data_IF_657313537375
#
_entry.id   IF_657313537375
#
_cell.length_a   1.000
_cell.length_b   1.000
_cell.length_c   1.000
_cell.angle_alpha   90.00
_cell.angle_beta   90.00
_cell.angle_gamma   90.00
#
_symmetry.space_group_name_H-M   'P 1'
#
loop_
_entity.id
_entity.type
_entity.pdbx_description
1 polymer ?
#
# COMPACT_ATOMS: atom_id res chain seq x y z
N UNK A 1 -35.77 -31.24 -57.29
CA UNK A 1 -34.69 -30.74 -57.07
C UNK A 1 -34.31 -28.91 -56.62
N UNK A 2 -35.39 -29.17 -55.48
CA UNK A 2 -34.78 -27.31 -54.55
C UNK A 2 -35.47 -28.28 -53.15
N UNK A 3 -34.11 -28.34 -52.56
CA UNK A 3 -35.10 -27.71 -50.77
C UNK A 3 -33.50 -29.08 -49.50
N UNK A 4 -32.43 -28.18 -50.35
CA UNK A 4 -30.85 -29.15 -49.44
C UNK A 4 -30.27 -27.79 -49.25
N UNK A 5 -30.35 -26.13 -48.84
CA UNK A 5 -29.81 -24.78 -48.41
C UNK A 5 -30.34 -24.63 -47.83
N UNK A 6 -31.30 -25.06 -46.23
CA UNK A 6 -31.56 -24.37 -45.17
C UNK A 6 -31.31 -25.34 -43.99
N UNK A 7 -30.03 -25.74 -43.72
CA UNK A 7 -29.59 -26.21 -42.59
C UNK A 7 -28.03 -26.02 -41.89
N UNK A 8 -27.61 -25.19 -42.03
CA UNK A 8 -25.95 -25.11 -41.79
C UNK A 8 -25.96 -23.72 -41.22
N UNK A 9 -26.76 -23.11 -40.46
CA UNK A 9 -26.71 -22.04 -39.51
C UNK A 9 -26.80 -21.12 -38.73
N UNK A 10 -27.52 -22.72 -37.47
CA UNK A 10 -27.25 -22.53 -36.04
C UNK A 10 -26.56 -23.77 -35.44
N UNK A 11 -25.18 -23.33 -35.74
CA UNK A 11 -24.45 -24.15 -34.69
C UNK A 11 -23.26 -23.42 -34.18
N UNK A 12 -23.24 -21.84 -34.12
CA UNK A 12 -22.32 -21.28 -33.42
C UNK A 12 -23.08 -20.09 -32.09
N UNK A 13 -23.64 -20.74 -31.55
CA UNK A 13 -24.03 -19.96 -30.20
C UNK A 13 -24.27 -21.25 -29.04
N UNK A 14 -23.54 -21.32 -28.51
CA UNK A 14 -23.32 -21.61 -27.08
C UNK A 14 -22.34 -22.15 -26.22
N UNK A 15 -21.27 -21.51 -26.80
CA UNK A 15 -20.16 -21.06 -25.38
C UNK A 15 -19.92 -20.11 -24.77
N UNK A 16 -21.66 -19.97 -24.28
CA UNK A 16 -21.08 -19.21 -22.63
C UNK A 16 -20.96 -19.58 -21.73
N UNK A 17 -19.32 -20.32 -21.66
CA UNK A 17 -18.86 -20.39 -20.90
C UNK A 17 -18.17 -19.54 -20.09
N UNK A 18 -18.52 -19.63 -19.03
CA UNK A 18 -17.73 -18.54 -17.75
C UNK A 18 -16.50 -18.38 -17.62
N UNK A 19 -16.68 -17.54 -18.68
CA UNK A 19 -14.93 -16.86 -18.90
C UNK A 19 -14.92 -16.45 -17.34
N UNK A 20 -13.70 -16.47 -16.91
CA UNK A 20 -13.29 -15.94 -15.97
C UNK A 20 -13.12 -14.43 -16.68
N UNK A 21 -13.68 -13.68 -15.32
CA UNK A 21 -13.17 -12.10 -15.64
C UNK A 21 -11.70 -11.20 -15.64
N UNK A 22 -11.85 -10.74 -16.52
CA UNK A 22 -10.36 -10.04 -16.85
C UNK A 22 -10.03 -9.25 -15.80
N UNK A 23 -8.50 -9.40 -15.70
CA UNK A 23 -8.41 -8.10 -14.53
C UNK A 23 -8.95 -6.57 -14.48
N UNK A 24 -8.84 -5.86 -15.77
CA UNK A 24 -10.01 -4.98 -15.79
C UNK A 24 -11.07 -4.78 -15.74
N UNK A 25 -11.95 -5.90 -15.60
CA UNK A 25 -13.39 -6.32 -15.03
C UNK A 25 -13.39 -6.10 -13.57
N UNK A 26 -12.53 -7.26 -12.88
CA UNK A 26 -12.43 -7.02 -11.44
C UNK A 26 -11.88 -5.79 -10.81
N UNK A 27 -11.34 -5.35 -11.15
CA UNK A 27 -10.71 -3.75 -10.93
C UNK A 27 -11.71 -2.83 -10.66
N UNK A 28 -12.27 -2.73 -12.05
CA UNK A 28 -13.61 -2.36 -12.02
C UNK A 28 -14.47 -2.67 -10.95
N UNK A 29 -14.78 -3.76 -10.95
CA UNK A 29 -15.56 -3.91 -9.34
C UNK A 29 -15.40 -3.65 -8.19
N UNK A 30 -14.18 -3.94 -7.82
CA UNK A 30 -13.54 -3.62 -6.94
C UNK A 30 -13.60 -2.32 -6.81
N UNK A 31 -13.40 -1.22 -7.71
CA UNK A 31 -13.86 0.29 -7.80
C UNK A 31 -15.16 0.38 -7.32
N UNK A 32 -16.36 -0.21 -8.05
CA UNK A 32 -17.62 0.34 -7.79
C UNK A 32 -18.22 -0.67 -6.25
N UNK A 33 -17.32 -1.38 -5.40
CA UNK A 33 -17.55 -2.17 -4.45
C UNK A 33 -17.25 -0.91 -3.71
N UNK A 34 -16.16 -0.12 -3.48
CA UNK A 34 -15.82 1.04 -2.42
C UNK A 34 -16.06 2.62 -2.55
N UNK A 35 -16.72 2.68 -4.10
CA UNK A 35 -17.68 3.92 -3.96
C UNK A 35 -19.16 3.12 -3.34
N UNK A 36 -19.59 2.50 -3.39
CA UNK A 36 -20.95 1.92 -2.35
C UNK A 36 -20.59 1.75 -1.21
N UNK A 37 -19.08 1.73 -0.63
CA UNK A 37 -18.78 1.56 1.09
C UNK A 37 -18.48 2.86 1.07
N UNK A 38 -17.80 4.28 0.47
CA UNK A 38 -17.85 5.27 0.50
C UNK A 38 -19.67 6.12 0.66
N UNK A 39 -19.90 5.75 -0.06
CA UNK A 39 -21.60 6.74 0.07
C UNK A 39 -22.52 6.02 1.04
N UNK A 40 -22.07 4.58 1.55
CA UNK A 40 -23.17 4.36 2.59
C UNK A 40 -22.33 4.80 3.78
N UNK A 41 -20.83 5.02 4.61
CA UNK A 41 -20.45 5.59 5.31
C UNK A 41 -20.77 6.69 5.13
N UNK A 42 -20.61 7.92 4.09
CA UNK A 42 -21.21 9.25 4.34
C UNK A 42 -22.49 9.46 4.33
N UNK A 43 -23.61 8.54 4.11
CA UNK A 43 -24.95 8.68 4.48
C UNK A 43 -25.00 8.07 5.77
N UNK A 44 -24.89 7.29 6.45
CA UNK A 44 -24.84 6.50 7.72
C UNK A 44 -23.94 7.64 9.02
N UNK A 45 -22.67 8.63 8.40
CA UNK A 45 -22.27 9.04 9.58
C UNK A 45 -22.02 8.37 10.70
N UNK A 46 -21.85 9.26 12.10
CA UNK A 46 -21.29 8.49 13.05
C UNK A 46 -22.22 7.07 13.70
N UNK A 47 -23.16 6.38 12.80
CA UNK A 47 -23.13 5.39 13.03
C UNK A 47 -23.17 4.40 12.03
N UNK A 48 -22.49 4.38 11.05
CA UNK A 48 -22.03 3.43 10.72
C UNK A 48 -20.81 2.56 10.70
N UNK A 49 -20.48 1.26 10.89
CA UNK A 49 -18.96 0.68 11.43
C UNK A 49 -18.50 1.18 10.18
N UNK A 50 -17.99 1.60 9.86
CA UNK A 50 -16.96 2.39 8.61
C UNK A 50 -16.24 0.99 8.29
N UNK A 51 -15.24 0.61 9.18
CA UNK A 51 -14.19 -0.73 8.59
C UNK A 51 -15.32 -1.79 8.07
N UNK A 52 -16.31 -2.03 9.02
CA UNK A 52 -16.85 -3.48 8.10
C UNK A 52 -17.38 -3.07 6.92
N UNK A 53 -18.04 -1.62 6.27
CA UNK A 53 -18.60 -1.70 5.05
C UNK A 53 -17.28 -1.66 3.87
N UNK A 54 -15.92 -1.66 4.48
CA UNK A 54 -14.50 -1.43 3.55
C UNK A 54 -14.34 -2.99 3.56
N UNK A 55 -14.38 -4.18 4.19
CA UNK A 55 -14.10 -5.33 3.98
C UNK A 55 -14.06 -6.24 2.96
N UNK A 56 -15.59 -5.61 2.60
CA UNK A 56 -15.94 -6.44 0.48
C UNK A 56 -14.81 -5.86 -0.25
N UNK A 57 -14.50 -4.52 0.04
CA UNK A 57 -13.54 -3.66 -0.93
C UNK A 57 -11.85 -4.41 -0.82
N UNK A 58 -11.91 -4.35 0.19
CA UNK A 58 -10.43 -5.43 0.44
C UNK A 58 -10.08 -6.90 -0.52
N UNK A 59 -11.42 -7.46 0.14
CA UNK A 59 -11.59 -8.51 -0.75
C UNK A 59 -11.98 -8.21 -2.62
N UNK A 60 -12.09 -7.76 -2.65
CA UNK A 60 -12.45 -7.69 -4.45
C UNK A 60 -11.24 -6.69 -4.82
N UNK A 61 -10.30 -6.00 -4.27
CA UNK A 61 -8.77 -5.71 -4.80
C UNK A 61 -7.99 -6.84 -4.46
N UNK A 62 -8.50 -7.97 -3.45
CA UNK A 62 -6.98 -9.10 -3.18
C UNK A 62 -7.40 -9.97 -4.30
N UNK A 63 -8.66 -10.05 -5.07
CA UNK A 63 -9.05 -10.60 -5.96
C UNK A 63 -8.28 -10.96 -7.35
N UNK A 64 -8.23 -9.37 -7.57
CA UNK A 64 -7.55 -8.78 -9.19
C UNK A 64 -6.27 -9.60 -8.87
N UNK A 65 -5.28 -9.48 -7.47
CA UNK A 65 -4.24 -10.06 -7.05
C UNK A 65 -3.95 -11.00 -7.42
N UNK A 66 -5.04 -11.85 -6.46
CA UNK A 66 -4.61 -13.09 -7.05
C UNK A 66 -5.03 -13.96 -8.37
N UNK A 67 -5.97 -13.45 -9.12
CA UNK A 67 -6.60 -14.40 -10.45
C UNK A 67 -5.42 -13.29 -11.35
N UNK A 68 -4.89 -12.29 -11.11
CA UNK A 68 -4.05 -11.58 -12.80
C UNK A 68 -2.56 -10.90 -11.96
N UNK A 69 -1.67 -11.56 -11.15
CA UNK A 69 -0.85 -11.29 -10.36
C UNK A 69 0.07 -10.43 -11.20
N UNK A 70 -0.04 -10.21 -12.23
CA UNK A 70 1.33 -9.97 -12.97
C UNK A 70 0.50 -8.36 -14.02
N UNK A 71 -0.96 -8.69 -13.43
CA UNK A 71 -1.34 -6.97 -14.50
C UNK A 71 -1.32 -5.68 -13.76
N UNK A 72 -1.16 -4.81 -14.75
CA UNK A 72 -1.27 -2.98 -14.25
C UNK A 72 -2.52 -3.10 -13.01
N UNK A 73 -3.31 -3.69 -13.21
CA UNK A 73 -4.68 -3.50 -12.23
C UNK A 73 -4.13 -4.20 -10.86
N UNK A 74 -3.66 -5.40 -10.63
CA UNK A 74 -3.22 -6.07 -9.86
C UNK A 74 -2.06 -5.17 -9.05
N UNK A 75 -1.11 -4.81 -9.67
CA UNK A 75 -0.04 -3.96 -8.76
C UNK A 75 -0.91 -2.73 -8.36
N UNK A 76 -2.02 -1.78 -8.87
CA UNK A 76 -3.03 -1.23 -8.20
C UNK A 76 -3.72 -1.55 -7.17
N UNK A 77 -4.06 -3.02 -7.26
CA UNK A 77 -5.42 -3.37 -6.55
C UNK A 77 -4.33 -3.39 -5.06
N UNK A 78 -2.81 -4.02 -5.09
CA UNK A 78 -2.32 -4.56 -3.78
C UNK A 78 -1.93 -3.31 -3.36
N UNK A 79 -1.66 -2.33 -3.57
CA UNK A 79 -1.04 -1.27 -2.81
C UNK A 79 -2.92 -0.66 -2.65
N UNK A 80 -3.61 -0.70 -3.19
CA UNK A 80 -5.14 -0.08 -2.67
C UNK A 80 -5.82 -1.51 -1.34
N UNK A 81 -5.59 -2.42 -1.05
CA UNK A 81 -5.51 -3.26 -0.21
C UNK A 81 -4.31 -2.51 1.45
N UNK A 82 -3.13 -2.14 1.09
CA UNK A 82 -2.88 -1.78 2.33
C UNK A 82 -2.94 -0.63 2.38
N UNK A 83 -3.41 0.33 1.49
CA UNK A 83 -3.81 1.76 1.73
C UNK A 83 -5.37 1.49 2.08
N UNK A 84 -6.16 1.22 2.13
CA UNK A 84 -7.51 0.31 2.98
C UNK A 84 -6.96 -0.22 4.55
N UNK A 85 -6.10 -1.47 4.82
CA UNK A 85 -5.94 -1.49 6.08
C UNK A 85 -5.20 -0.77 6.65
N UNK A 86 -3.96 0.64 6.04
CA UNK A 86 -3.41 1.49 7.18
C UNK A 86 -4.07 2.07 7.82
N UNK A 87 -5.00 3.09 6.40
CA UNK A 87 -6.33 4.11 6.51
C UNK A 87 -7.66 3.36 7.42
N UNK A 88 -8.77 2.88 6.90
CA UNK A 88 -9.95 2.66 6.94
C UNK A 88 -9.99 1.16 8.10
N UNK A 89 -9.81 0.27 7.39
CA UNK A 89 -9.65 -0.81 8.89
C UNK A 89 -8.93 -0.56 9.69
N UNK A 90 -7.59 0.58 10.08
CA UNK A 90 -6.90 0.54 11.27
C UNK A 90 -6.10 -0.73 11.24
N UNK A 91 -5.93 -1.25 10.56
CA UNK A 91 -4.96 -2.62 10.63
C UNK A 91 -3.32 -2.27 10.13
N UNK A 92 -2.33 -1.51 10.82
CA UNK A 92 -1.37 -1.91 10.95
C UNK A 92 -0.51 -2.93 9.64
N UNK A 93 -0.78 -3.63 11.17
CA UNK A 93 0.42 -5.20 11.04
C UNK A 93 -0.47 -6.00 9.37
N UNK A 94 -1.47 -5.50 8.92
CA UNK A 94 -1.88 -6.13 7.59
C UNK A 94 -1.63 -5.33 6.77
N UNK A 95 -1.31 -4.06 7.02
CA UNK A 95 -1.03 -2.87 6.00
C UNK A 95 0.37 -3.08 5.47
N UNK A 96 1.47 -3.34 6.63
CA UNK A 96 2.46 -3.69 6.55
C UNK A 96 2.66 -5.14 5.77
N UNK A 97 2.16 -5.99 5.81
CA UNK A 97 1.90 -7.20 5.02
C UNK A 97 1.53 -7.08 3.44
N UNK A 98 0.76 -6.02 3.64
CA UNK A 98 0.28 -5.61 2.10
C UNK A 98 1.42 -4.77 1.54
N UNK A 99 1.95 -4.05 1.78
CA UNK A 99 3.37 -3.33 1.19
C UNK A 99 4.57 -4.23 1.05
N UNK A 100 4.49 -5.13 1.82
CA UNK A 100 5.70 -6.17 1.90
C UNK A 100 5.08 -6.91 0.89
N UNK A 101 4.08 -7.20 0.37
CA UNK A 101 3.80 -8.05 -0.99
C UNK A 101 3.81 -7.09 -1.84
N UNK A 102 3.46 -6.19 -2.08
CA UNK A 102 3.30 -5.35 -3.64
C UNK A 102 4.90 -5.34 -3.28
N UNK A 103 6.17 -4.85 -2.66
CA UNK A 103 7.35 -4.64 -2.66
C UNK A 103 8.17 -6.18 -3.31
N UNK A 104 7.31 -7.37 -2.98
CA UNK A 104 7.82 -8.22 -3.45
C UNK A 104 7.18 -8.72 -4.90
N UNK A 105 6.44 -8.63 -5.41
CA UNK A 105 5.39 -8.45 -6.77
C UNK A 105 5.74 -7.22 -7.61
N UNK A 106 6.22 -6.00 -7.11
CA UNK A 106 6.15 -5.07 -8.14
C UNK A 106 7.11 -4.18 -7.84
N UNK A 107 8.77 -4.76 -7.50
CA UNK A 107 9.96 -4.00 -7.12
C UNK A 107 10.53 -2.72 -7.69
N UNK A 108 10.27 -2.72 -9.03
CA UNK A 108 10.10 -1.16 -9.71
C UNK A 108 8.73 -0.86 -10.48
N UNK A 109 8.03 -1.33 -9.71
CA UNK A 109 6.31 -0.62 -9.81
C UNK A 109 6.38 0.94 -9.67
N UNK A 110 5.63 1.44 -10.57
CA UNK A 110 5.62 3.54 -9.89
C UNK A 110 5.27 3.75 -8.14
N UNK A 111 4.85 2.80 -7.95
CA UNK A 111 4.74 3.16 -6.25
C UNK A 111 5.34 2.28 -4.54
N UNK A 112 6.71 1.85 -5.24
CA UNK A 112 7.28 0.76 -4.72
C UNK A 112 8.09 1.74 -4.16
N UNK A 113 8.49 3.03 -4.11
CA UNK A 113 9.40 3.81 -3.33
C UNK A 113 8.48 4.60 -2.08
N UNK A 114 7.04 4.54 -2.40
CA UNK A 114 6.04 4.76 -1.51
C UNK A 114 5.73 3.76 -0.78
N UNK A 115 5.97 2.31 -1.24
CA UNK A 115 5.55 1.37 -0.15
C UNK A 115 6.44 0.94 0.83
N UNK A 116 7.62 1.14 0.37
CA UNK A 116 8.28 0.81 1.02
C UNK A 116 8.96 1.79 2.23
N UNK A 117 8.43 2.95 1.92
CA UNK A 117 8.79 3.91 2.91
C UNK A 117 7.84 3.95 4.04
N UNK A 118 6.34 3.72 3.31
CA UNK A 118 5.27 3.37 4.14
C UNK A 118 5.44 2.35 5.45
N UNK A 119 6.35 0.89 5.36
CA UNK A 119 6.43 -0.11 6.00
C UNK A 119 7.36 0.75 6.81
N UNK A 120 8.14 1.89 6.93
CA UNK A 120 8.94 2.38 7.95
C UNK A 120 7.86 3.53 8.79
N UNK A 121 7.09 4.23 7.95
CA UNK A 121 6.08 4.81 8.89
C UNK A 121 5.11 4.12 9.55
N UNK A 122 4.30 3.23 9.00
CA UNK A 122 3.32 1.95 9.68
C UNK A 122 4.11 1.90 11.01
N UNK A 123 5.55 1.05 10.99
CA UNK A 123 5.98 0.52 11.78
C UNK A 123 6.64 1.60 13.41
N UNK A 124 6.89 2.79 12.99
CA UNK A 124 7.35 3.97 14.12
C UNK A 124 5.92 4.08 14.45
N UNK A 125 4.73 5.00 13.88
CA UNK A 125 3.43 5.70 13.94
C UNK A 125 2.58 5.18 14.36
N UNK A 126 2.40 3.68 14.02
CA UNK A 126 1.19 2.62 14.24
C UNK A 126 1.30 1.62 15.18
N UNK A 127 2.40 0.95 14.66
CA UNK A 127 3.07 0.01 15.79
C UNK A 127 3.83 0.26 16.89
N UNK A 128 4.90 1.25 17.05
CA UNK A 128 5.66 1.45 17.97
C UNK A 128 6.84 0.55 17.92
N UNK A 129 7.09 0.25 16.92
CA UNK A 129 8.14 -0.80 16.93
C UNK A 129 9.71 -0.54 15.94
N UNK A 130 10.25 0.41 17.02
CA UNK A 130 11.37 1.32 16.38
C UNK A 130 12.44 0.57 15.62
N UNK A 131 12.79 -0.34 16.03
CA UNK A 131 13.82 -1.13 15.58
C UNK A 131 13.83 -1.57 14.71
N UNK A 132 12.44 -1.93 13.54
CA UNK A 132 11.63 -2.17 12.62
C UNK A 132 11.08 -1.18 12.04
N UNK A 133 11.22 -0.49 12.50
CA UNK A 133 11.18 1.31 11.22
C UNK A 133 12.83 1.80 11.17
N UNK A 134 13.40 1.40 11.85
CA UNK A 134 14.91 2.05 11.87
C UNK A 134 15.81 0.78 10.68
N UNK A 135 15.25 0.04 10.57
CA UNK A 135 15.87 -1.12 9.30
C UNK A 135 15.04 -1.03 8.47
N UNK A 136 13.65 -0.39 7.82
CA UNK A 136 12.92 -0.14 7.04
C UNK A 136 13.10 0.99 6.35
N UNK A 137 13.64 2.02 7.31
CA UNK A 137 14.03 3.85 6.47
C UNK A 137 15.30 3.48 6.53
N UNK A 138 16.22 3.10 6.95
CA UNK A 138 17.56 2.32 6.03
C UNK A 138 17.80 1.46 4.78
N UNK A 139 16.97 0.69 5.02
CA UNK A 139 16.86 -0.22 3.77
C UNK A 139 16.35 0.38 2.18
N UNK A 140 15.52 1.57 2.90
CA UNK A 140 14.96 2.35 1.78
C UNK A 140 15.88 3.16 1.32
N UNK A 141 16.51 3.99 1.96
CA UNK A 141 18.09 5.23 2.02
C UNK A 141 18.79 4.43 0.86
N UNK A 142 18.75 2.85 1.52
CA UNK A 142 20.07 2.02 0.35
C UNK A 142 19.17 1.97 -0.81
N UNK A 143 18.18 2.17 -0.96
CA UNK A 143 17.61 1.39 -1.99
C UNK A 143 17.09 2.92 -2.98
N UNK A 144 16.88 4.33 -2.52
CA UNK A 144 16.22 4.93 -3.07
C UNK A 144 17.02 6.28 -2.82
N UNK A 145 18.13 5.87 -2.66
CA UNK A 145 19.31 7.43 -1.67
C UNK A 145 18.31 8.52 -2.92
N UNK A 146 18.30 9.04 -4.34
CA UNK A 146 17.77 9.91 -4.67
C UNK A 146 15.89 10.35 -4.54
N UNK A 147 15.70 9.41 -4.23
CA UNK A 147 14.11 9.48 -4.11
C UNK A 147 13.79 11.34 -3.48
N UNK A 148 12.50 11.51 -4.11
CA UNK A 148 12.00 12.87 -3.12
C UNK A 148 11.73 12.22 -1.90
N UNK A 149 11.44 10.99 -1.17
CA UNK A 149 11.27 10.89 -0.38
C UNK A 149 12.60 10.49 0.62
N UNK A 150 13.79 10.61 0.55
CA UNK A 150 14.88 10.22 0.95
C UNK A 150 15.09 11.06 2.03
N UNK A 151 14.88 12.59 2.17
CA UNK A 151 15.10 13.53 3.06
C UNK A 151 13.96 13.12 4.10
N UNK A 152 12.54 12.55 3.65
CA UNK A 152 11.65 12.75 4.70
C UNK A 152 12.11 10.93 5.39
N UNK A 153 12.61 9.96 4.95
CA UNK A 153 13.06 8.85 5.57
C UNK A 153 14.62 9.11 6.68
N UNK A 154 15.21 10.02 5.94
CA UNK A 154 16.60 10.33 6.97
C UNK A 154 15.92 10.89 8.02
N UNK A 155 15.42 12.01 8.44
CA UNK A 155 14.22 12.54 9.02
C UNK A 155 13.42 11.82 10.15
N UNK A 156 12.95 10.83 9.45
CA UNK A 156 11.97 10.38 10.72
C UNK A 156 13.27 8.90 11.20
N UNK A 157 14.18 8.88 10.76
CA UNK A 157 15.21 7.58 11.60
C UNK A 157 15.91 8.59 12.19
N UNK A 158 16.68 9.67 12.33
CA UNK A 158 17.24 10.29 12.73
C UNK A 158 15.85 11.27 14.14
N UNK A 159 14.98 10.76 13.83
CA UNK A 159 14.06 11.30 14.95
C UNK A 159 13.53 10.30 15.89
N UNK A 160 13.52 8.72 15.40
CA UNK A 160 13.07 7.91 16.06
C UNK A 160 12.62 7.78 17.45
N UNK A 161 11.53 7.34 18.51
CA UNK A 161 11.88 7.81 19.69
C UNK A 161 12.05 8.65 20.40
N UNK A 162 11.90 10.07 19.39
CA UNK A 162 12.29 11.22 20.61
C UNK A 162 11.11 12.10 20.88
N UNK A 163 10.96 12.45 21.69
CA UNK A 163 9.80 13.36 21.96
C UNK A 163 9.89 14.92 21.56
N UNK A 164 8.64 15.22 21.31
CA UNK A 164 8.12 16.18 20.34
C UNK A 164 9.02 17.54 21.43
N UNK A 165 9.46 17.66 22.80
CA UNK A 165 10.36 18.49 23.59
C UNK A 165 11.52 18.16 22.59
N UNK A 166 12.45 16.96 22.70
CA UNK A 166 13.59 16.73 22.12
C UNK A 166 13.80 17.63 20.80
N UNK A 167 12.81 17.44 20.19
CA UNK A 167 13.18 18.07 18.38
C UNK A 167 12.92 19.24 18.46
N UNK A 168 12.36 19.96 20.00
CA UNK A 168 12.40 21.57 19.35
C UNK A 168 13.96 21.93 20.35
N UNK A 169 14.50 21.44 21.07
CA UNK A 169 15.88 21.28 22.22
C UNK A 169 16.89 21.95 21.04
N UNK A 170 17.90 23.07 20.82
CA UNK A 170 18.49 23.15 20.12
C UNK A 170 20.18 22.03 20.56
N UNK A 171 20.24 21.05 19.61
CA UNK A 171 21.23 20.22 19.98
C UNK A 171 22.21 20.52 20.69
N UNK A 172 22.71 19.97 21.66
CA UNK A 172 23.92 20.61 22.68
C UNK A 172 24.90 20.68 21.53
N UNK A 173 25.62 21.97 21.58
CA UNK A 173 26.82 22.32 21.05
C UNK A 173 28.08 20.78 21.26
N UNK A 174 28.69 20.54 20.18
CA UNK A 174 29.72 19.32 20.07
C UNK A 174 30.81 19.69 21.66
N UNK A 175 30.66 19.52 22.54
CA UNK A 175 31.83 19.69 24.00
C UNK A 175 33.19 19.72 23.18
N UNK A 176 33.25 21.38 23.45
CA UNK A 176 35.14 21.52 22.80
C UNK A 176 35.45 20.65 23.90
N UNK A 177 36.32 19.93 22.78
CA UNK A 177 37.76 19.55 23.78
C UNK A 177 38.71 20.15 23.97
N UNK A 178 38.55 20.58 25.34
CA UNK A 178 39.89 22.03 25.92
C UNK A 178 41.20 20.95 25.57
N UNK A 179 41.55 21.04 24.39
CA UNK A 179 43.22 20.68 24.54
C UNK A 179 43.74 21.61 25.37
N UNK A 180 44.40 21.00 26.41
CA UNK A 180 44.96 21.53 27.40
C UNK A 180 46.21 21.87 26.87
N UNK A 181 46.32 22.87 26.91
CA UNK A 181 47.85 24.05 26.80
C UNK A 181 48.51 23.77 28.12
N UNK A 182 49.31 22.37 27.92
CA UNK A 182 50.68 22.08 28.90
C UNK A 182 51.90 23.23 28.57
N UNK A 183 51.58 24.45 29.34
CA UNK A 183 52.48 25.17 29.17
C UNK A 183 54.15 25.32 30.17
N UNK A 184 54.96 25.27 29.75
CA UNK A 184 56.19 24.78 30.70
C UNK A 184 56.47 25.89 31.80
#
# INVERSE_FOLDING_TARGET
MKNAVILLVFATLLFAGCSKKTAPELFQQALETQQHAQYAADSLGTKANVPELFVPVVRDYEKVFSEHPTSPEAEQALFKVAELQAGVLNNPQKAVDAFRRYEAAFPSGPKAQTAMFMIGYIYNNNLNMLDSASAAYKRFLERFPESELATSAQYELNTLGKKPEELLSPEPAPAQTQVAKKAQ
#
